data_IF_813081316271
#
_entry.id   IF_813081316271
#
_cell.length_a   1.000
_cell.length_b   1.000
_cell.length_c   1.000
_cell.angle_alpha   90.00
_cell.angle_beta   90.00
_cell.angle_gamma   90.00
#
_symmetry.space_group_name_H-M   'P 1'
#
loop_
_entity.id
_entity.type
_entity.pdbx_description
1 polymer ?
#
# COMPACT_ATOMS: atom_id res chain seq x y z
N UNK A 1 27.34 -39.81 -39.30
CA UNK A 1 26.36 -40.45 -39.97
C UNK A 1 25.10 -40.17 -40.25
N UNK A 2 25.05 -39.97 -41.71
CA UNK A 2 23.46 -39.99 -42.27
C UNK A 2 22.25 -39.73 -41.93
N UNK A 3 21.79 -38.31 -41.76
CA UNK A 3 20.24 -38.00 -42.35
C UNK A 3 19.91 -38.88 -43.05
N UNK A 4 18.56 -38.67 -43.77
CA UNK A 4 17.29 -37.87 -43.38
C UNK A 4 15.53 -38.35 -43.99
N UNK A 5 14.76 -37.23 -43.94
CA UNK A 5 13.41 -37.27 -44.83
C UNK A 5 12.17 -38.41 -44.50
N UNK A 6 11.37 -37.83 -44.36
CA UNK A 6 10.49 -37.25 -45.46
C UNK A 6 9.03 -36.24 -45.25
N UNK A 7 9.14 -35.00 -45.59
CA UNK A 7 8.26 -34.23 -46.52
C UNK A 7 6.94 -34.80 -47.59
N UNK A 8 5.95 -33.85 -47.61
CA UNK A 8 4.69 -34.09 -47.70
C UNK A 8 3.84 -32.82 -47.78
N UNK A 9 4.31 -32.11 -48.85
CA UNK A 9 3.67 -30.88 -49.36
C UNK A 9 2.44 -31.14 -50.83
N UNK A 10 1.55 -30.65 -50.81
CA UNK A 10 0.10 -29.98 -51.47
C UNK A 10 -0.70 -29.12 -51.20
N UNK A 11 -1.44 -28.24 -51.48
CA UNK A 11 -1.49 -27.57 -52.62
C UNK A 11 -2.55 -27.10 -52.82
N UNK A 12 -3.33 -26.23 -53.09
CA UNK A 12 -4.77 -25.87 -53.87
C UNK A 12 -5.92 -25.51 -53.15
N UNK A 13 -6.85 -24.64 -53.07
CA UNK A 13 -7.13 -23.87 -54.50
C UNK A 13 -7.84 -22.48 -54.39
N UNK A 14 -7.69 -21.62 -55.12
CA UNK A 14 -8.52 -20.42 -55.51
C UNK A 14 -9.78 -20.52 -55.86
N UNK A 15 -10.93 -19.97 -55.22
CA UNK A 15 -12.05 -19.42 -56.18
C UNK A 15 -12.78 -18.04 -55.39
N UNK A 16 -12.42 -16.60 -56.28
CA UNK A 16 -13.27 -15.65 -55.25
C UNK A 16 -14.36 -15.47 -56.78
N UNK A 17 -15.34 -15.25 -56.68
CA UNK A 17 -16.84 -14.49 -57.84
C UNK A 17 -17.70 -13.38 -56.74
N UNK A 18 -17.35 -12.43 -56.91
CA UNK A 18 -18.60 -11.07 -56.37
C UNK A 18 -19.71 -11.19 -57.87
N UNK A 19 -20.55 -11.34 -57.48
CA UNK A 19 -21.49 -10.03 -58.33
C UNK A 19 -22.78 -10.42 -57.66
N UNK A 20 -23.46 -9.21 -57.28
CA UNK A 20 -23.97 -7.49 -57.22
C UNK A 20 -25.36 -7.65 -57.80
N UNK A 21 -26.19 -6.45 -57.03
CA UNK A 21 -27.20 -5.84 -57.45
C UNK A 21 -27.51 -5.02 -56.03
N UNK A 22 -27.37 -3.78 -56.39
CA UNK A 22 -27.52 -2.57 -57.24
C UNK A 22 -28.79 -2.04 -57.02
N UNK A 23 -29.36 -1.06 -56.40
CA UNK A 23 -30.13 0.04 -56.69
C UNK A 23 -30.06 1.02 -56.23
N UNK A 24 -29.02 2.06 -57.35
CA UNK A 24 -29.00 3.58 -57.45
C UNK A 24 -30.55 4.05 -57.00
N UNK A 25 -30.40 5.66 -57.03
CA UNK A 25 -29.82 7.04 -57.20
C UNK A 25 -30.50 7.88 -56.61
N UNK A 26 -29.60 8.99 -56.36
CA UNK A 26 -29.00 9.96 -57.32
C UNK A 26 -28.73 11.12 -56.34
N UNK A 27 -27.66 11.80 -56.17
CA UNK A 27 -27.47 12.77 -56.71
C UNK A 27 -26.65 14.44 -56.22
N UNK A 28 -25.24 14.47 -56.88
CA UNK A 28 -24.64 15.24 -57.14
C UNK A 28 -24.63 16.61 -55.53
N UNK A 29 -22.89 17.29 -55.64
CA UNK A 29 -22.45 18.01 -55.13
C UNK A 29 -21.57 18.45 -54.57
N UNK A 30 -20.38 18.88 -54.93
CA UNK A 30 -19.03 18.84 -54.42
C UNK A 30 -18.64 19.92 -53.28
N UNK A 31 -17.59 19.63 -52.86
CA UNK A 31 -17.00 20.41 -52.00
C UNK A 31 -16.60 20.16 -51.19
N UNK A 32 -14.52 19.75 -50.83
CA UNK A 32 -13.69 19.70 -49.66
C UNK A 32 -13.97 20.89 -49.52
N UNK A 33 -13.72 20.98 -47.85
CA UNK A 33 -13.31 21.54 -47.19
C UNK A 33 -12.65 21.21 -45.98
N UNK A 34 -11.24 21.03 -45.60
CA UNK A 34 -10.30 20.50 -44.43
C UNK A 34 -11.04 21.22 -43.05
N UNK A 35 -11.75 20.45 -42.24
CA UNK A 35 -12.31 20.62 -40.95
C UNK A 35 -11.06 19.72 -39.67
N UNK A 36 -10.17 20.82 -39.45
CA UNK A 36 -9.26 20.42 -38.23
C UNK A 36 -9.69 20.96 -36.89
N UNK A 37 -10.42 19.29 -36.75
CA UNK A 37 -11.18 19.41 -35.07
C UNK A 37 -10.13 19.49 -34.15
N UNK A 38 -9.39 20.33 -33.50
CA UNK A 38 -8.77 20.53 -32.44
C UNK A 38 -9.96 20.03 -31.07
N UNK A 39 -9.24 19.03 -30.57
CA UNK A 39 -10.00 18.39 -29.16
C UNK A 39 -9.58 18.81 -28.33
N UNK A 40 -9.51 20.15 -27.69
CA UNK A 40 -8.64 20.42 -26.29
C UNK A 40 -9.60 19.67 -25.55
N UNK A 41 -9.12 18.66 -24.98
CA UNK A 41 -10.07 17.88 -23.69
C UNK A 41 -9.77 19.13 -22.92
N UNK A 42 -11.02 19.78 -22.46
CA UNK A 42 -11.59 20.09 -20.75
C UNK A 42 -11.09 19.24 -19.87
N UNK A 43 -10.02 19.23 -19.10
CA UNK A 43 -10.57 18.66 -17.60
C UNK A 43 -11.37 18.91 -16.85
N UNK A 44 -12.08 18.09 -16.51
CA UNK A 44 -13.16 18.44 -15.71
C UNK A 44 -12.58 18.28 -14.60
N UNK A 45 -12.59 19.60 -13.53
CA UNK A 45 -11.97 19.67 -12.54
C UNK A 45 -12.80 19.12 -11.55
N UNK A 46 -12.93 17.83 -10.91
CA UNK A 46 -13.55 17.40 -9.83
C UNK A 46 -13.14 18.28 -8.48
N UNK A 47 -14.76 19.00 -8.30
CA UNK A 47 -14.82 19.79 -6.94
C UNK A 47 -14.12 18.74 -5.92
N UNK A 48 -13.69 19.57 -4.79
CA UNK A 48 -12.77 19.22 -4.14
C UNK A 48 -14.12 19.06 -2.88
N UNK A 49 -15.02 18.12 -2.82
CA UNK A 49 -16.14 17.67 -1.45
C UNK A 49 -15.75 17.84 -0.34
N UNK A 50 -14.42 17.72 0.11
CA UNK A 50 -13.49 17.03 1.02
C UNK A 50 -13.71 17.85 2.78
N UNK A 51 -14.18 18.03 3.64
CA UNK A 51 -14.69 18.82 4.72
C UNK A 51 -13.09 19.41 5.07
N UNK A 52 -13.11 20.42 5.23
CA UNK A 52 -11.58 20.58 5.87
C UNK A 52 -11.50 20.10 7.57
N UNK A 53 -10.04 19.78 7.98
CA UNK A 53 -9.92 19.21 8.97
C UNK A 53 -10.22 20.73 10.68
N UNK A 54 -10.76 19.71 11.18
CA UNK A 54 -11.69 20.41 13.00
C UNK A 54 -9.78 19.82 13.47
N UNK A 55 -8.95 21.01 13.74
CA UNK A 55 -8.22 21.37 14.71
C UNK A 55 -7.93 20.44 15.91
N UNK A 56 -8.87 21.45 16.76
CA UNK A 56 -9.28 20.55 18.18
C UNK A 56 -9.70 19.20 18.14
N UNK A 57 -10.50 18.81 17.29
CA UNK A 57 -10.87 17.94 17.13
C UNK A 57 -9.56 16.91 16.92
N UNK A 58 -8.85 17.06 15.70
CA UNK A 58 -7.44 16.40 15.36
C UNK A 58 -6.75 16.07 16.31
N UNK A 59 -6.66 17.27 17.59
CA UNK A 59 -5.58 17.20 18.67
C UNK A 59 -6.24 16.34 19.90
N UNK A 60 -7.28 16.48 20.06
CA UNK A 60 -7.78 16.04 20.71
C UNK A 60 -7.63 14.41 20.82
N UNK A 61 -8.03 13.67 19.60
CA UNK A 61 -7.40 12.51 19.34
C UNK A 61 -6.24 12.16 19.02
N UNK A 62 -5.40 13.08 19.27
CA UNK A 62 -3.83 12.89 18.87
C UNK A 62 -3.32 12.40 20.80
N UNK A 63 -4.23 13.25 21.13
CA UNK A 63 -3.62 13.03 23.38
C UNK A 63 -4.34 11.74 23.42
N UNK A 64 -5.65 11.45 22.74
CA UNK A 64 -6.67 10.25 23.31
C UNK A 64 -5.66 9.05 22.55
N UNK A 65 -4.91 9.28 21.69
CA UNK A 65 -3.75 7.99 21.02
C UNK A 65 -2.60 8.03 22.02
N UNK A 66 -2.30 8.94 22.48
CA UNK A 66 -0.79 9.01 23.15
C UNK A 66 -1.44 8.18 24.07
N UNK A 67 -2.51 8.25 25.08
CA UNK A 67 -3.21 7.10 26.17
C UNK A 67 -2.31 7.21 27.18
N UNK A 68 -2.29 8.94 27.58
CA UNK A 68 -1.49 9.17 28.92
C UNK A 68 -0.13 8.79 28.78
N UNK A 69 0.60 8.93 27.52
CA UNK A 69 1.82 8.69 27.88
C UNK A 69 2.82 10.04 28.28
N UNK A 70 3.64 9.01 29.63
CA UNK A 70 4.07 10.08 30.02
C UNK A 70 5.73 10.90 30.19
N UNK A 71 6.06 10.00 29.10
CA UNK A 71 7.34 10.11 28.51
C UNK A 71 7.51 11.67 27.82
N UNK A 72 6.52 12.29 27.88
CA UNK A 72 6.65 13.49 26.65
C UNK A 72 7.22 13.72 25.44
N UNK A 73 7.35 12.07 24.89
CA UNK A 73 7.47 11.61 23.09
C UNK A 73 5.72 11.85 22.28
N UNK A 74 4.90 11.25 22.85
CA UNK A 74 3.37 11.67 22.49
C UNK A 74 2.93 12.47 22.99
N UNK A 75 1.38 12.84 22.13
CA UNK A 75 1.62 12.82 20.74
C UNK A 75 3.19 13.59 20.56
N UNK A 76 3.38 13.45 18.99
CA UNK A 76 4.70 14.37 18.79
C UNK A 76 4.06 15.51 18.51
N UNK A 77 4.48 16.24 18.90
CA UNK A 77 4.62 17.73 18.74
C UNK A 77 5.03 18.26 17.65
N UNK A 78 3.99 18.70 16.84
CA UNK A 78 3.92 19.41 15.22
C UNK A 78 2.99 20.48 14.69
N UNK A 79 2.93 21.43 14.31
CA UNK A 79 2.10 22.58 14.10
C UNK A 79 1.83 22.28 12.45
N UNK A 80 2.08 20.95 12.01
CA UNK A 80 1.54 20.32 10.45
C UNK A 80 0.18 19.79 11.02
N UNK A 81 -0.94 20.28 10.67
CA UNK A 81 -2.22 19.60 9.80
C UNK A 81 -2.53 18.71 8.77
N UNK A 82 -3.33 17.76 8.76
CA UNK A 82 -3.07 17.17 7.62
C UNK A 82 -4.14 17.80 7.06
N UNK A 83 -4.55 17.79 5.45
CA UNK A 83 -5.00 18.09 4.67
C UNK A 83 -6.69 17.40 4.49
N UNK A 84 -7.66 18.12 4.17
CA UNK A 84 -9.14 17.66 3.88
C UNK A 84 -8.99 15.72 3.27
N UNK A 85 -10.00 14.95 4.29
CA UNK A 85 -10.16 13.90 3.61
C UNK A 85 -8.94 12.91 4.28
N UNK A 86 -8.50 13.36 5.35
CA UNK A 86 -7.41 12.45 6.41
C UNK A 86 -8.22 11.53 7.15
N UNK A 87 -7.84 10.26 7.24
CA UNK A 87 -7.92 8.99 7.91
C UNK A 87 -7.90 8.93 9.13
N UNK A 88 -6.20 9.44 9.53
CA UNK A 88 -6.04 9.32 10.98
C UNK A 88 -5.92 10.57 11.12
N UNK A 89 -6.35 10.49 12.87
CA UNK A 89 -6.62 9.45 14.02
C UNK A 89 -8.13 9.55 13.83
N UNK A 90 -8.91 10.13 12.78
CA UNK A 90 -10.46 9.92 13.01
C UNK A 90 -10.97 8.40 12.91
N UNK A 91 -10.15 7.53 11.99
CA UNK A 91 -10.62 5.83 11.74
C UNK A 91 -9.42 5.32 12.25
N UNK A 92 -9.49 4.05 12.77
CA UNK A 92 -8.31 3.29 12.85
C UNK A 92 -8.21 2.32 11.91
N UNK A 93 -7.43 1.83 10.51
CA UNK A 93 -7.31 1.30 9.79
C UNK A 93 -7.05 -0.04 10.15
N UNK A 94 -7.78 -1.46 9.51
CA UNK A 94 -7.38 -2.83 9.70
C UNK A 94 -6.92 -3.12 8.59
N UNK A 95 -6.58 -4.10 8.23
CA UNK A 95 -5.86 -4.45 6.79
C UNK A 95 -5.16 -6.31 6.95
N UNK A 96 -5.56 -7.00 6.16
CA UNK A 96 -5.15 -8.10 5.42
C UNK A 96 -3.70 -7.59 4.58
N UNK A 97 -2.79 -8.29 5.21
CA UNK A 97 -1.52 -8.50 3.86
C UNK A 97 -1.18 -9.24 3.61
N UNK A 98 -0.57 -9.20 2.27
CA UNK A 98 0.22 -10.47 1.58
C UNK A 98 0.39 -9.80 0.47
N UNK A 99 0.77 -11.38 -0.64
CA UNK A 99 0.67 -11.22 -2.09
C UNK A 99 -0.37 -12.74 -1.97
N UNK A 100 -1.09 -12.02 -3.18
CA UNK A 100 -2.07 -12.92 -4.44
C UNK A 100 -1.18 -14.25 -5.01
N UNK A 101 0.11 -14.61 -5.11
CA UNK A 101 0.96 -15.40 -5.84
C UNK A 101 1.02 -16.12 -4.84
N UNK A 102 1.15 -15.94 -3.70
CA UNK A 102 1.76 -16.62 -2.31
C UNK A 102 0.77 -16.81 -1.56
N UNK A 103 -0.17 -18.24 -0.44
CA UNK A 103 -0.10 -18.28 0.30
C UNK A 103 0.45 -18.42 1.43
N UNK A 104 1.86 -17.88 1.57
CA UNK A 104 2.69 -18.18 2.30
C UNK A 104 3.11 -16.55 3.02
N UNK A 105 2.80 -15.69 1.88
CA UNK A 105 3.01 -14.25 2.45
C UNK A 105 2.17 -13.42 2.83
N UNK A 106 1.12 -14.11 3.67
CA UNK A 106 -0.13 -13.44 4.34
C UNK A 106 -1.47 -13.63 4.13
N UNK A 107 -1.98 -12.93 5.03
CA UNK A 107 -4.08 -13.88 4.79
C UNK A 107 -4.46 -13.21 3.65
N UNK A 108 -3.80 -11.97 2.84
CA UNK A 108 -4.34 -11.45 1.80
C UNK A 108 -4.32 -12.27 0.81
N UNK A 109 -3.39 -13.23 0.92
CA UNK A 109 -3.03 -14.01 -0.50
C UNK A 109 -3.48 -15.54 0.08
N UNK A 110 -3.84 -15.93 1.34
CA UNK A 110 -4.04 -17.02 1.56
C UNK A 110 -5.35 -17.57 0.94
N UNK A 111 -6.62 -17.05 1.49
CA UNK A 111 -7.90 -17.38 1.04
C UNK A 111 -8.36 -16.79 -0.37
N UNK A 112 -9.97 -17.29 -1.04
CA UNK A 112 -10.25 -16.69 -1.90
C UNK A 112 -11.09 -15.25 -1.48
N UNK A 113 -10.99 -14.55 -2.21
CA UNK A 113 -11.60 -13.49 -2.16
C UNK A 113 -12.69 -13.24 -1.11
N UNK A 114 -13.75 -13.68 -1.30
CA UNK A 114 -14.85 -13.65 -0.45
C UNK A 114 -14.50 -14.45 0.90
N UNK A 115 -14.01 -15.43 1.49
CA UNK A 115 -13.62 -16.26 2.42
C UNK A 115 -12.76 -15.06 3.31
N UNK A 116 -11.35 -14.61 2.86
CA UNK A 116 -10.93 -13.25 2.60
C UNK A 116 -11.38 -12.03 3.47
N UNK A 117 -12.43 -11.76 2.79
CA UNK A 117 -13.25 -11.07 3.20
C UNK A 117 -14.45 -10.95 4.71
N UNK A 118 -14.77 -12.38 4.40
CA UNK A 118 -15.54 -12.63 5.76
C UNK A 118 -14.18 -13.08 7.14
N UNK A 119 -13.67 -13.26 7.07
CA UNK A 119 -12.32 -12.97 8.15
C UNK A 119 -11.75 -12.03 8.51
N UNK A 120 -11.99 -10.64 6.88
CA UNK A 120 -11.27 -9.67 8.00
C UNK A 120 -12.50 -9.06 8.30
N UNK A 121 -13.79 -9.16 8.13
CA UNK A 121 -15.17 -8.73 8.10
C UNK A 121 -14.86 -9.06 10.09
N UNK A 122 -14.22 -10.37 10.47
CA UNK A 122 -14.51 -10.79 11.77
C UNK A 122 -13.68 -9.59 12.67
N UNK A 123 -12.75 -9.41 11.90
CA UNK A 123 -11.13 -8.64 12.88
C UNK A 123 -12.00 -7.19 12.81
N UNK A 124 -12.37 -6.61 12.26
CA UNK A 124 -13.11 -5.46 12.04
C UNK A 124 -14.05 -5.45 13.22
N UNK A 125 -15.05 -6.57 13.01
CA UNK A 125 -15.98 -6.70 14.18
C UNK A 125 -15.22 -6.44 15.82
N UNK A 126 -14.48 -7.22 15.27
CA UNK A 126 -13.68 -7.46 16.90
C UNK A 126 -13.11 -5.77 17.47
N UNK A 127 -12.47 -4.98 16.57
CA UNK A 127 -11.81 -3.45 16.73
C UNK A 127 -13.26 -2.42 17.08
N UNK A 128 -14.61 -2.44 16.19
CA UNK A 128 -14.99 -1.96 16.40
C UNK A 128 -15.84 -2.12 18.21
N UNK A 129 -15.83 -3.20 18.27
CA UNK A 129 -15.85 -3.60 19.77
C UNK A 129 -15.23 -3.14 21.09
N UNK A 130 -14.14 -3.61 20.49
CA UNK A 130 -13.03 -3.15 21.74
C UNK A 130 -13.34 -2.12 21.44
N UNK A 131 -12.84 -0.63 20.54
CA UNK A 131 -13.31 0.73 20.46
C UNK A 131 -13.83 1.33 19.78
N UNK A 132 -15.61 1.55 20.57
CA UNK A 132 -16.93 2.02 19.90
C UNK A 132 -16.49 3.22 19.15
N UNK A 133 -15.90 4.13 19.81
CA UNK A 133 -15.46 5.73 19.79
C UNK A 133 -14.29 6.07 18.58
N UNK A 134 -13.84 5.14 18.28
CA UNK A 134 -13.00 5.20 17.02
C UNK A 134 -13.45 3.84 15.77
N UNK A 135 -14.16 4.34 14.73
CA UNK A 135 -14.47 3.61 13.89
C UNK A 135 -13.11 3.22 12.67
N UNK A 136 -13.90 1.77 12.26
CA UNK A 136 -12.54 1.03 11.41
C UNK A 136 -12.66 1.23 10.09
N UNK A 137 -11.67 2.13 9.38
CA UNK A 137 -10.96 1.66 8.02
C UNK A 137 -10.21 0.50 7.61
N UNK A 138 -11.57 -0.04 6.73
CA UNK A 138 -11.13 -1.58 5.99
C UNK A 138 -10.06 -1.18 5.25
N UNK A 139 -9.25 -2.37 4.77
CA UNK A 139 -8.01 -2.09 3.91
C UNK A 139 -7.62 -3.55 3.35
N UNK A 140 -6.75 -3.16 2.24
CA UNK A 140 -5.74 -4.51 2.04
C UNK A 140 -4.62 -3.81 1.54
N UNK A 141 -3.55 -4.42 2.18
CA UNK A 141 -1.79 -4.54 1.96
C UNK A 141 -1.54 -5.42 1.10
N UNK A 142 -1.11 -4.70 -0.15
CA UNK A 142 -0.79 -5.70 -0.89
C UNK A 142 1.15 -5.67 -1.09
N UNK A 143 1.56 -6.70 -1.42
CA UNK A 143 2.88 -6.34 -1.83
C UNK A 143 3.26 -6.21 -3.36
N UNK A 144 3.27 -5.46 -3.81
CA UNK A 144 3.21 -5.16 -5.03
C UNK A 144 4.92 -4.88 -5.45
N UNK A 145 5.83 -5.24 -4.91
CA UNK A 145 7.21 -5.43 -5.50
C UNK A 145 7.76 -6.15 -3.85
N UNK A 146 8.38 -7.63 -4.12
CA UNK A 146 8.77 -8.43 -3.13
C UNK A 146 10.30 -9.05 -3.74
N UNK A 147 10.44 -8.28 -2.49
CA UNK A 147 12.62 -8.95 -2.47
C UNK A 147 12.61 -10.68 -2.78
N UNK A 148 13.32 -11.12 -3.78
CA UNK A 148 13.38 -12.35 -4.04
C UNK A 148 15.19 -12.89 -3.56
N UNK A 149 15.06 -14.20 -3.23
CA UNK A 149 16.06 -15.16 -2.91
C UNK A 149 16.91 -15.13 -4.22
N UNK A 150 16.35 -14.93 -5.98
CA UNK A 150 16.74 -15.12 -7.05
C UNK A 150 17.08 -13.92 -7.36
N UNK A 151 18.10 -13.89 -8.11
CA UNK A 151 18.68 -12.35 -9.18
C UNK A 151 17.37 -12.44 -10.21
N UNK A 152 16.38 -11.47 -10.77
CA UNK A 152 16.03 -10.74 -11.71
C UNK A 152 16.82 -10.65 -12.94
N UNK A 153 16.20 -10.62 -14.21
CA UNK A 153 17.04 -10.22 -15.46
C UNK A 153 17.70 -8.63 -15.46
N UNK A 154 17.22 -8.03 -14.23
CA UNK A 154 18.41 -6.61 -14.43
C UNK A 154 19.32 -6.76 -12.43
N UNK A 155 19.71 -8.05 -12.47
CA UNK A 155 20.29 -8.70 -11.14
C UNK A 155 19.87 -7.74 -9.75
N UNK A 156 18.42 -6.88 -9.49
CA UNK A 156 17.96 -6.69 -8.77
C UNK A 156 17.14 -7.68 -7.33
N UNK A 157 17.19 -8.45 -7.23
CA UNK A 157 17.04 -9.37 -6.96
C UNK A 157 14.93 -9.33 -6.20
N UNK A 158 14.52 -8.58 -7.22
CA UNK A 158 13.01 -8.33 -6.60
C UNK A 158 12.20 -8.64 -8.36
N UNK A 159 10.86 -9.21 -7.25
CA UNK A 159 10.01 -9.44 -8.35
C UNK A 159 8.89 -8.02 -8.13
N UNK A 160 8.87 -7.54 -9.60
CA UNK A 160 7.55 -6.42 -9.88
C UNK A 160 6.29 -7.45 -10.04
N UNK A 161 5.26 -6.92 -9.44
CA UNK A 161 4.00 -7.65 -10.08
C UNK A 161 3.58 -6.91 -10.85
N UNK A 162 2.96 -7.47 -12.14
CA UNK A 162 2.43 -6.97 -13.47
C UNK A 162 1.21 -5.89 -12.92
N UNK A 163 1.00 -5.23 -13.75
CA UNK A 163 -0.44 -4.00 -13.35
C UNK A 163 -1.28 -4.99 -13.02
N UNK A 164 -1.58 -6.21 -14.23
CA UNK A 164 -2.99 -7.24 -13.73
C UNK A 164 -3.06 -7.80 -12.37
N UNK A 165 -1.95 -7.74 -11.70
CA UNK A 165 -1.93 -8.30 -10.12
C UNK A 165 -2.60 -6.68 -8.97
N UNK A 166 -1.74 -6.15 -9.04
CA UNK A 166 -2.50 -4.43 -8.67
C UNK A 166 -3.80 -4.70 -8.81
N UNK A 167 -4.23 -4.71 -10.13
CA UNK A 167 -5.80 -4.47 -10.61
C UNK A 167 -6.27 -5.50 -10.24
N UNK A 168 -5.89 -6.80 -9.74
CA UNK A 168 -6.70 -7.92 -9.15
C UNK A 168 -6.91 -7.26 -7.75
N UNK A 169 -6.01 -7.20 -6.87
CA UNK A 169 -5.96 -6.40 -5.42
C UNK A 169 -7.45 -5.23 -5.73
N UNK A 170 -7.13 -4.47 -6.33
CA UNK A 170 -7.70 -3.27 -6.46
C UNK A 170 -9.66 -4.05 -6.92
N UNK A 171 -9.90 -4.94 -7.74
CA UNK A 171 -10.98 -5.37 -8.03
C UNK A 171 -11.54 -6.05 -6.37
N UNK A 172 -10.56 -7.16 -5.92
CA UNK A 172 -10.89 -7.58 -4.35
C UNK A 172 -10.85 -6.43 -3.59
N UNK A 173 -10.78 -5.52 -3.57
CA UNK A 173 -10.97 -3.81 -2.51
C UNK A 173 -12.48 -4.01 -2.61
N UNK A 174 -13.05 -3.69 -4.49
CA UNK A 174 -14.28 -2.87 -4.39
C UNK A 174 -15.50 -3.92 -3.92
N UNK A 175 -15.11 -4.96 -3.83
CA UNK A 175 -16.07 -5.69 -2.97
C UNK A 175 -16.92 -5.76 -1.59
N UNK A 176 -16.13 -4.84 -1.33
CA UNK A 176 -16.38 -3.91 -0.17
C UNK A 176 -16.02 -2.24 -0.26
N UNK A 177 -17.51 -1.55 -0.22
CA UNK A 177 -17.43 -0.23 0.06
C UNK A 177 -16.54 0.76 1.27
N UNK A 178 -16.28 1.69 0.32
CA UNK A 178 -14.96 2.22 1.24
C UNK A 178 -13.94 1.41 1.38
N UNK A 179 -12.99 0.37 0.73
CA UNK A 179 -11.77 -0.17 1.30
C UNK A 179 -10.80 0.26 0.54
N UNK A 180 -9.49 0.68 1.63
CA UNK A 180 -8.86 1.41 1.05
C UNK A 180 -7.42 -0.10 0.81
N UNK A 181 -6.61 0.67 -0.16
CA UNK A 181 -5.68 0.07 -0.43
C UNK A 181 -3.88 0.27 -0.74
N UNK A 182 -3.58 -0.79 0.24
CA UNK A 182 -1.44 -0.03 0.24
C UNK A 182 -0.82 -1.13 -0.86
N UNK A 183 0.39 -0.28 -1.42
CA UNK A 183 0.73 -0.72 -2.37
C UNK A 183 2.26 -1.02 -1.54
N UNK A 184 2.90 -2.25 -1.14
CA UNK A 184 4.03 -2.30 -0.64
C UNK A 184 5.03 -2.73 -1.03
N UNK A 185 6.21 -1.89 -0.96
CA UNK A 185 7.26 -1.94 -2.01
C UNK A 185 9.04 -2.81 -1.13
N UNK A 186 8.92 -3.51 -1.04
CA UNK A 186 10.46 -4.61 -1.13
C UNK A 186 11.64 -4.68 -1.75
N UNK A 187 12.54 -3.22 -1.59
CA UNK A 187 13.45 -3.01 -2.88
C UNK A 187 14.36 -3.58 -2.80
N UNK A 188 14.91 -4.35 -2.43
CA UNK A 188 15.93 -5.67 -2.43
C UNK A 188 17.57 -4.61 -2.85
N UNK A 189 17.93 -5.14 -4.06
CA UNK A 189 18.94 -4.04 -4.73
C UNK A 189 18.68 -2.63 -4.84
N UNK A 190 17.65 -2.76 -5.34
CA UNK A 190 17.21 -1.75 -6.40
C UNK A 190 17.23 -0.48 -4.88
N UNK A 191 16.18 0.66 -5.38
CA UNK A 191 16.02 2.07 -4.81
C UNK A 191 14.58 2.36 -4.78
N UNK A 192 14.50 2.83 -3.67
CA UNK A 192 13.19 3.16 -3.84
C UNK A 192 12.33 4.38 -4.77
N UNK A 193 13.78 5.23 -4.80
CA UNK A 193 14.00 6.40 -5.94
C UNK A 193 13.31 5.07 -7.20
N UNK A 194 13.82 3.99 -7.59
CA UNK A 194 13.56 3.71 -9.05
C UNK A 194 12.38 3.03 -8.78
N UNK A 195 11.96 2.23 -7.38
CA UNK A 195 10.73 1.45 -7.26
C UNK A 195 9.26 2.38 -7.61
N UNK A 196 9.37 3.18 -6.72
CA UNK A 196 8.27 4.11 -6.96
C UNK A 196 7.96 4.81 -8.23
N UNK A 197 7.79 4.95 -9.12
CA UNK A 197 7.31 5.48 -10.37
C UNK A 197 7.01 4.65 -11.00
N UNK A 198 7.02 2.88 -10.72
CA UNK A 198 6.50 1.92 -11.26
C UNK A 198 4.85 1.25 -11.42
N UNK A 199 4.66 2.17 -9.59
CA UNK A 199 3.41 2.12 -9.17
C UNK A 199 2.17 3.48 -9.06
N UNK A 200 3.38 4.42 -9.80
CA UNK A 200 2.34 6.09 -10.01
C UNK A 200 1.33 6.10 -10.14
N UNK A 201 0.82 5.86 -11.59
CA UNK A 201 -0.54 5.63 -11.83
C UNK A 201 -1.61 5.00 -10.64
N UNK A 202 -1.12 3.64 -9.65
CA UNK A 202 -1.95 3.35 -9.13
C UNK A 202 -2.25 4.25 -7.58
N UNK A 203 -1.11 5.33 -7.10
CA UNK A 203 -0.76 6.04 -6.14
C UNK A 203 -2.26 7.32 -6.69
N UNK A 204 -2.33 7.70 -7.72
CA UNK A 204 -2.64 8.54 -7.82
C UNK A 204 -4.77 8.26 -7.72
N UNK A 205 -4.63 7.12 -7.33
CA UNK A 205 -5.94 6.79 -7.26
C UNK A 205 -6.24 6.99 -5.68
N UNK A 206 -7.30 8.09 -5.10
CA UNK A 206 -7.33 8.70 -3.87
C UNK A 206 -7.46 7.63 -2.78
N UNK A 207 -8.32 6.40 -3.11
CA UNK A 207 -8.31 5.58 -1.84
C UNK A 207 -6.82 4.08 -1.85
N UNK A 208 -5.91 4.65 -2.65
CA UNK A 208 -4.89 4.00 -2.66
C UNK A 208 -3.42 4.81 -1.80
N UNK A 209 -2.77 3.90 -1.12
CA UNK A 209 -1.65 4.06 -0.44
C UNK A 209 -0.59 3.52 -0.49
N UNK A 210 0.75 3.74 -0.04
CA UNK A 210 1.73 3.78 0.47
C UNK A 210 2.07 2.95 1.60
N UNK A 211 2.86 1.60 1.13
CA UNK A 211 4.16 0.91 2.46
C UNK A 211 5.65 0.76 2.02
N UNK A 212 6.34 0.55 2.49
CA UNK A 212 7.53 0.72 2.21
C UNK A 212 8.26 -0.36 3.44
N UNK A 213 9.24 -1.33 3.12
CA UNK A 213 9.73 -2.30 3.92
C UNK A 213 11.10 -1.96 4.37
N UNK A 214 11.65 -1.73 5.23
CA UNK A 214 13.27 -1.24 5.26
C UNK A 214 13.68 -2.56 5.57
N UNK A 215 13.08 -3.75 5.76
CA UNK A 215 14.00 -4.85 6.06
C UNK A 215 14.73 -5.64 4.61
N UNK A 216 13.88 -4.91 3.35
CA UNK A 216 14.32 -5.17 1.91
C UNK A 216 15.37 -4.16 1.47
N UNK A 217 15.83 -3.21 2.10
CA UNK A 217 16.62 -2.37 1.65
C UNK A 217 17.87 -2.32 1.51
N UNK A 218 18.54 -3.23 0.59
CA UNK A 218 20.23 -3.66 0.58
C UNK A 218 20.70 -2.56 0.29
N UNK A 219 21.03 -1.27 0.68
CA UNK A 219 22.32 -0.67 0.39
C UNK A 219 23.57 -1.05 0.08
N UNK A 220 23.82 -2.23 0.59
CA UNK A 220 25.13 -2.75 0.37
C UNK A 220 25.80 -4.24 -0.33
N UNK A 221 24.93 -4.58 -1.14
CA UNK A 221 24.30 -4.97 -2.32
C UNK A 221 24.62 -6.57 -1.20
N UNK A 222 24.53 -6.50 0.22
CA UNK A 222 23.90 -7.98 0.64
C UNK A 222 22.51 -8.81 0.18
N UNK A 223 22.60 -9.76 0.11
CA UNK A 223 21.03 -10.32 -0.76
C UNK A 223 19.96 -10.53 0.42
N UNK A 224 18.74 -9.98 0.00
CA UNK A 224 17.64 -9.92 0.77
C UNK A 224 17.94 -11.17 1.47
N UNK A 225 17.26 -11.01 2.91
CA UNK A 225 16.82 -12.25 3.76
C UNK A 225 18.08 -12.67 4.43
N UNK A 226 19.27 -12.15 3.89
CA UNK A 226 20.50 -12.59 4.93
C UNK A 226 20.81 -11.86 6.17
N UNK A 227 20.35 -10.52 5.90
CA UNK A 227 20.12 -9.28 7.52
C UNK A 227 18.94 -8.53 7.10
N UNK A 228 18.56 -7.93 8.08
CA UNK A 228 17.91 -6.55 8.40
C UNK A 228 18.87 -5.52 7.58
N UNK A 229 17.92 -4.81 6.06
CA UNK A 229 18.15 -4.08 5.46
C UNK A 229 17.90 -2.12 6.41
N UNK A 230 18.08 -1.00 5.60
CA UNK A 230 17.83 -0.17 6.08
C UNK A 230 17.58 0.90 5.02
N UNK A 231 16.61 2.03 5.86
CA UNK A 231 15.96 3.27 5.22
C UNK A 231 16.72 4.12 6.07
N UNK A 232 16.90 5.82 5.60
CA UNK A 232 17.36 6.36 6.12
C UNK A 232 16.08 7.51 6.37
N UNK A 233 16.20 8.44 7.02
CA UNK A 233 15.33 9.73 6.97
C UNK A 233 15.50 10.33 5.95
N UNK A 234 16.61 10.44 5.52
CA UNK A 234 16.67 10.40 3.36
C UNK A 234 15.87 10.43 2.84
N UNK A 235 15.40 8.55 3.23
CA UNK A 235 14.66 8.21 2.11
C UNK A 235 13.11 8.18 2.33
N UNK A 236 12.70 7.92 3.47
CA UNK A 236 11.36 8.36 3.74
C UNK A 236 11.12 10.21 3.01
N UNK A 237 11.67 10.84 3.53
CA UNK A 237 11.48 12.37 2.66
C UNK A 237 11.47 12.19 1.92
N UNK A 238 12.02 11.32 0.68
CA UNK A 238 12.29 11.38 -0.63
C UNK A 238 11.14 10.93 -0.97
N UNK A 239 10.17 9.73 -0.18
CA UNK A 239 8.57 9.45 -0.27
C UNK A 239 8.03 10.30 0.12
N UNK A 240 7.83 11.28 1.02
CA UNK A 240 6.77 12.20 1.63
C UNK A 240 6.86 12.94 0.62
N UNK A 241 7.73 13.38 -0.06
CA UNK A 241 7.66 14.62 -1.17
C UNK A 241 7.04 14.10 -1.98
N UNK A 242 7.59 12.84 -2.56
CA UNK A 242 6.97 12.41 -3.65
C UNK A 242 5.51 12.04 -3.69
N UNK A 243 4.85 11.84 -2.56
CA UNK A 243 3.55 11.65 -2.57
C UNK A 243 2.93 12.89 -2.76
N UNK A 244 3.58 13.90 -1.31
CA UNK A 244 2.79 14.96 -1.20
C UNK A 244 3.07 16.35 -2.54
N UNK A 245 4.01 15.87 -3.42
CA UNK A 245 3.61 16.66 -4.92
C UNK A 245 2.39 15.81 -5.91
N UNK A 246 2.57 14.42 -5.92
CA UNK A 246 0.88 13.41 -6.32
C UNK A 246 0.68 14.27 -5.60
N UNK A 247 0.10 14.30 -4.51
CA UNK A 247 -1.82 14.82 -3.28
C UNK A 247 -1.98 16.45 -4.37
N UNK A 248 -0.88 17.35 -4.09
CA UNK A 248 -1.36 18.62 -5.18
C UNK A 248 -1.62 18.33 -6.32
N UNK A 249 -0.60 17.85 -7.46
CA UNK A 249 -0.97 17.66 -8.85
C UNK A 249 -2.45 17.25 -8.96
N UNK A 250 -2.63 16.08 -7.84
CA UNK A 250 -3.77 15.74 -8.45
C UNK A 250 -4.92 15.42 -7.83
N UNK A 251 -4.87 16.66 -6.72
CA UNK A 251 -5.86 17.22 -6.06
C UNK A 251 -6.15 16.21 -4.95
N UNK A 252 -5.60 15.09 -4.60
CA UNK A 252 -5.92 13.76 -3.79
C UNK A 252 -6.11 14.64 -2.29
N UNK A 253 -6.93 13.45 -1.66
CA UNK A 253 -6.56 13.45 -0.34
C UNK A 253 -5.41 13.14 -0.03
N UNK A 254 -5.43 13.11 1.40
CA UNK A 254 -3.86 12.84 1.99
C UNK A 254 -3.45 11.80 2.40
N UNK A 255 -1.63 11.04 1.39
CA UNK A 255 -1.65 9.56 1.47
C UNK A 255 -1.44 8.89 3.13
N UNK A 256 -2.00 7.59 3.41
CA UNK A 256 -1.31 7.07 4.38
C UNK A 256 -0.18 6.55 3.75
N UNK A 257 1.01 6.79 4.46
CA UNK A 257 2.71 6.02 4.31
C UNK A 257 2.77 4.79 5.36
N UNK A 258 3.08 4.00 5.32
CA UNK A 258 3.64 3.23 6.15
C UNK A 258 4.99 2.58 6.44
N UNK A 259 5.72 2.76 7.50
CA UNK A 259 7.10 2.15 7.02
C UNK A 259 6.98 1.35 8.47
N UNK A 260 7.56 0.06 7.67
CA UNK A 260 7.80 -1.25 8.10
C UNK A 260 9.04 -0.96 9.47
N UNK A 261 8.89 -1.35 10.77
CA UNK A 261 9.77 -1.07 11.94
C UNK A 261 9.93 -2.24 12.99
N UNK A 262 10.65 -3.14 13.44
CA UNK A 262 11.09 -4.26 14.53
C UNK A 262 12.39 -4.16 14.45
N UNK A 263 13.35 -2.85 14.53
CA UNK A 263 14.55 -3.49 15.01
C UNK A 263 14.93 -1.86 15.30
N UNK A 264 15.68 -1.03 15.36
CA UNK A 264 16.43 0.17 16.18
C UNK A 264 17.15 0.97 14.14
N UNK A 265 17.85 -0.31 14.00
CA UNK A 265 18.56 -0.01 12.53
C UNK A 265 17.58 -0.26 11.57
N UNK A 266 16.71 -0.31 11.44
CA UNK A 266 15.58 -0.63 10.20
C UNK A 266 15.75 0.96 9.66
N UNK A 267 15.61 2.06 10.58
CA UNK A 267 15.04 3.38 10.20
C UNK A 267 16.29 4.36 10.87
N UNK A 268 17.17 4.58 10.58
CA UNK A 268 17.76 5.36 10.86
C UNK A 268 17.46 7.32 10.82
N UNK A 269 18.08 8.15 11.76
CA UNK A 269 17.77 9.33 11.81
C UNK A 269 16.19 9.95 11.50
N UNK A 270 15.74 9.16 12.56
CA UNK A 270 13.85 9.26 12.44
C UNK A 270 13.51 11.04 12.69
N UNK A 271 14.65 11.20 13.84
CA UNK A 271 14.39 12.73 13.94
C UNK A 271 14.00 13.56 12.90
N UNK A 272 14.62 13.88 11.95
CA UNK A 272 14.99 14.28 10.52
C UNK A 272 13.64 14.00 9.54
N UNK A 273 12.80 12.51 9.84
CA UNK A 273 11.78 12.95 8.93
C UNK A 273 10.65 14.01 9.42
N UNK A 274 10.22 14.63 8.03
CA UNK A 274 9.84 15.91 7.64
C UNK A 274 8.47 15.33 7.81
N UNK A 275 7.16 15.77 8.82
CA UNK A 275 5.98 15.97 8.70
C UNK A 275 5.57 16.51 7.29
N UNK A 276 4.48 16.36 6.72
CA UNK A 276 3.98 16.76 5.89
C UNK A 276 1.96 16.71 5.81
N UNK A 277 1.21 17.93 5.01
CA UNK A 277 -0.42 17.87 5.49
C UNK A 277 -0.68 16.87 4.18
N UNK A 278 0.32 16.12 3.32
CA UNK A 278 -0.56 15.64 2.59
C UNK A 278 0.00 14.13 3.11
N UNK A 279 0.53 13.71 3.82
CA UNK A 279 1.15 12.19 4.17
C UNK A 279 0.78 12.08 5.56
N UNK A 280 0.11 10.97 5.99
CA UNK A 280 0.37 10.31 7.34
C UNK A 280 0.79 9.41 7.80
N UNK A 281 2.08 9.70 8.22
CA UNK A 281 3.15 8.43 8.20
C UNK A 281 2.91 7.54 9.95
N UNK A 282 2.81 6.44 9.50
CA UNK A 282 2.75 5.07 10.34
C UNK A 282 3.96 4.63 10.73
N UNK A 283 4.41 4.40 11.59
CA UNK A 283 5.92 3.75 12.53
C UNK A 283 4.76 2.73 12.53
N UNK A 284 5.30 1.41 12.01
CA UNK A 284 4.56 0.20 12.13
C UNK A 284 5.34 -0.96 12.50
N UNK A 285 4.83 -1.32 13.63
CA UNK A 285 5.68 -2.60 14.62
C UNK A 285 5.06 -3.67 13.69
N UNK A 286 6.14 -4.13 13.02
CA UNK A 286 5.97 -5.41 11.94
C UNK A 286 7.12 -6.70 12.45
N UNK A 287 7.35 -6.56 14.05
CA UNK A 287 8.13 -7.99 14.62
C UNK A 287 7.42 -8.99 14.84
N UNK A 288 7.23 -10.20 14.49
CA UNK A 288 6.80 -11.87 15.35
C UNK A 288 7.34 -12.16 16.37
N UNK A 289 6.12 -12.49 16.83
CA UNK A 289 6.43 -13.27 18.15
C UNK A 289 5.73 -13.56 19.60
N UNK A 290 5.64 -14.04 20.37
CA UNK A 290 4.71 -14.46 21.57
C UNK A 290 4.61 -12.52 21.95
N UNK A 291 3.48 -12.09 22.66
CA UNK A 291 3.37 -11.06 23.57
C UNK A 291 4.07 -10.22 23.99
N UNK A 292 4.80 -10.86 24.81
CA UNK A 292 6.10 -10.03 25.36
C UNK A 292 7.00 -9.37 24.72
N UNK A 293 7.82 -10.33 23.77
CA UNK A 293 9.11 -10.03 23.13
C UNK A 293 8.07 -8.86 21.89
N UNK A 294 6.63 -8.77 21.90
CA UNK A 294 6.10 -7.47 20.85
C UNK A 294 6.29 -6.38 21.58
N UNK A 295 5.45 -6.73 22.84
CA UNK A 295 5.27 -5.11 23.76
C UNK A 295 6.96 -4.73 24.05
N UNK A 296 7.89 -5.37 23.78
CA UNK A 296 9.24 -5.10 23.86
C UNK A 296 10.04 -4.57 23.11
N UNK A 297 9.14 -5.06 21.33
CA UNK A 297 9.62 -4.51 20.33
C UNK A 297 8.99 -3.01 20.15
N UNK A 298 7.82 -3.33 20.53
CA UNK A 298 6.93 -1.50 20.22
C UNK A 298 7.36 -0.50 21.11
N UNK A 299 8.28 -0.33 22.72
CA UNK A 299 8.02 -0.26 23.59
C UNK A 299 10.09 0.68 22.76
N UNK A 300 10.86 -0.43 22.55
CA UNK A 300 11.80 0.05 22.42
C UNK A 300 12.44 0.95 21.20
N UNK A 301 11.29 0.29 19.98
CA UNK A 301 11.22 0.76 18.26
C UNK A 301 10.36 1.24 17.96
N UNK A 302 9.13 1.39 18.37
CA UNK A 302 8.22 2.52 18.04
C UNK A 302 7.90 3.42 18.58
N UNK A 303 7.40 3.18 20.27
CA UNK A 303 7.24 4.35 21.05
C UNK A 303 8.19 4.85 21.55
N UNK A 304 9.85 4.41 21.40
CA UNK A 304 10.94 5.09 21.64
C UNK A 304 11.42 6.21 20.33
N UNK A 305 10.95 6.25 19.52
CA UNK A 305 11.75 6.72 18.24
C UNK A 305 10.08 6.95 17.77
N UNK A 306 9.67 8.47 18.04
CA UNK A 306 8.43 8.54 17.69
C UNK A 306 8.57 9.25 16.05
N UNK A 307 7.28 9.53 15.52
CA UNK A 307 7.45 10.38 13.97
C UNK A 307 6.25 10.87 13.82
N UNK A 308 4.79 10.12 13.84
CA UNK A 308 3.43 10.89 13.92
C UNK A 308 2.27 9.81 14.29
N UNK A 309 2.39 9.10 13.84
CA UNK A 309 1.25 7.19 14.00
C UNK A 309 2.14 6.52 14.07
N UNK A 310 1.38 5.09 15.30
CA UNK A 310 1.83 3.92 15.10
C UNK A 310 0.84 3.05 14.65
N UNK A 311 1.62 1.64 14.20
CA UNK A 311 0.48 0.53 13.94
C UNK A 311 1.32 -0.32 14.24
N UNK A 312 0.68 -1.92 14.28
CA UNK A 312 0.89 -3.04 14.69
C UNK A 312 0.41 -4.10 14.74
N UNK A 313 1.47 -5.22 13.68
CA UNK A 313 1.08 -6.34 13.17
C UNK A 313 0.61 -7.81 14.34
N UNK A 314 -0.01 -8.42 13.74
CA UNK A 314 -0.14 -9.55 14.19
C UNK A 314 -0.44 -10.43 13.59
N UNK A 315 0.76 -11.93 13.50
CA UNK A 315 1.05 -12.79 12.73
C UNK A 315 0.09 -13.88 13.39
N UNK A 316 -1.25 -14.69 12.39
CA UNK A 316 -1.40 -15.91 12.60
C UNK A 316 -1.07 -16.82 12.90
N UNK A 317 0.47 -17.23 12.33
CA UNK A 317 1.19 -18.42 12.57
C UNK A 317 2.04 -18.19 13.37
N UNK A 318 3.09 -16.92 13.56
CA UNK A 318 3.89 -16.71 13.68
C UNK A 318 4.50 -16.48 15.22
N UNK A 319 3.35 -15.85 15.33
CA UNK A 319 3.32 -15.22 16.92
C UNK A 319 2.55 -16.45 17.87
N UNK A 320 2.36 -17.54 17.34
CA UNK A 320 2.05 -18.56 18.15
C UNK A 320 2.77 -19.51 18.14
N UNK A 321 4.56 -19.23 17.62
CA UNK A 321 5.21 -19.83 17.84
C UNK A 321 5.96 -20.89 19.16
N UNK A 322 6.15 -19.65 19.60
CA UNK A 322 6.30 -19.28 21.27
C UNK A 322 4.99 -19.07 22.08
N UNK A 323 5.62 -19.92 23.54
CA UNK A 323 4.42 -19.62 24.80
C UNK A 323 4.08 -18.19 24.68
N UNK A 324 2.83 -17.88 25.00
CA UNK A 324 2.07 -18.76 25.13
C UNK A 324 0.92 -18.77 24.14
N UNK A 325 1.64 -19.05 22.94
CA UNK A 325 0.69 -19.38 21.82
C UNK A 325 -0.54 -19.48 21.41
N UNK A 326 -0.29 -17.72 21.95
CA UNK A 326 -1.53 -16.52 21.51
C UNK A 326 -1.68 -15.35 20.77
N UNK A 327 -1.92 -14.76 19.99
CA UNK A 327 -2.05 -13.12 19.62
C UNK A 327 -2.21 -12.26 20.48
N UNK A 328 -1.95 -11.09 20.57
CA UNK A 328 -2.58 -10.03 21.21
C UNK A 328 -3.75 -9.88 21.06
N UNK A 329 -4.67 -9.26 22.18
CA UNK A 329 -6.46 -9.18 21.31
C UNK A 329 -6.13 -7.09 21.27
N UNK A 330 -7.06 -7.23 20.73
CA UNK A 330 -7.02 -5.83 20.76
C UNK A 330 -7.77 -4.67 21.53
N UNK A 331 -8.09 -5.22 22.98
CA UNK A 331 -7.68 -4.24 24.25
C UNK A 331 -6.66 -4.92 24.73
N UNK A 332 -6.02 -5.85 24.39
CA UNK A 332 -4.08 -5.61 24.60
C UNK A 332 -3.40 -4.54 24.03
N UNK A 333 -3.88 -4.24 23.02
CA UNK A 333 -2.89 -3.25 21.78
C UNK A 333 -3.41 -1.82 22.22
N UNK A 334 -5.09 -1.96 22.45
CA UNK A 334 -5.16 -0.37 23.16
C UNK A 334 -4.98 -0.19 25.11
N UNK A 335 -4.36 -0.82 25.11
CA UNK A 335 -3.07 -0.36 26.51
C UNK A 335 -1.94 -0.03 26.03
N UNK A 336 -1.59 0.26 24.90
CA UNK A 336 -0.17 0.40 24.31
C UNK A 336 0.01 2.22 24.31
N UNK A 337 0.95 2.73 24.87
CA UNK A 337 1.09 4.17 24.45
C UNK A 337 2.09 4.14 23.05
N UNK A 338 1.95 4.81 22.56
CA UNK A 338 0.82 5.30 22.04
C UNK A 338 -0.40 4.07 21.77
N UNK A 339 -1.07 4.44 21.53
CA UNK A 339 -2.23 3.35 21.05
C UNK A 339 -1.82 2.94 19.44
N UNK A 340 -1.85 2.17 19.25
CA UNK A 340 -1.66 2.06 17.39
C UNK A 340 -3.41 2.21 16.52
N UNK A 341 -2.98 3.35 15.54
CA UNK A 341 -4.04 3.49 14.96
C UNK A 341 -4.34 2.56 13.59
N UNK A 342 -3.04 1.58 13.09
CA UNK A 342 -3.29 1.26 12.07
C UNK A 342 -2.92 -0.54 12.17
N UNK A 343 -3.68 -1.15 12.08
CA UNK A 343 -3.24 -2.66 12.29
C UNK A 343 -3.52 -3.12 11.44
N UNK A 344 -2.24 -4.40 11.00
CA UNK A 344 -2.13 -5.30 9.80
C UNK A 344 -2.11 -6.86 10.55
N UNK A 345 -2.76 -7.95 9.84
CA UNK A 345 -2.99 -9.02 10.11
C UNK A 345 -2.50 -10.19 8.66
N UNK A 346 -1.56 -10.90 9.22
CA UNK A 346 -0.33 -11.47 8.21
C UNK A 346 -1.17 -13.11 8.96
#
# INVERSE_FOLDING_TARGET
MKLPQIAGTLILGFAAITLFANCQSNGKGAGAKNSSTDTTKKEVAVENTMKPVDHKLYDSLMVKLANGDTTGRWPVKSNVYPLAGAILPFKRVVVYYGNLHSKKMGALGEYAPKEMWQRLNAEIKHWEKADPSTPVQAGLHYIAAVASGTPGKDGKYINRMANKQIDSVLAIAKMRPGTIVFLDLQVALSTIKAELPHIEKYLELPYVHLGIDPEFSMKDGTLPGKKIGTYDAADVNYVTQYLADMVKKYNLPPKIFVVHRFTKKMVTNYKNIKLRPEVQIVMHMDGWGEPDLKLGTYRHFIQGEPVQFTGFKLFYKNDLKKAPNRLMTPEELLKLKPKPIYIQYQ
#
